data_IF_773779447821
#
_entry.id   IF_773779447821
#
_cell.length_a   1.000
_cell.length_b   1.000
_cell.length_c   1.000
_cell.angle_alpha   90.00
_cell.angle_beta   90.00
_cell.angle_gamma   90.00
#
_symmetry.space_group_name_H-M   'P 1'
#
loop_
_entity.id
_entity.type
_entity.pdbx_description
1 polymer ?
#
# COMPACT_ATOMS: atom_id res chain seq x y z
N UNK A 1 -36.89 -9.30 4.80
CA UNK A 1 -37.77 -9.23 3.72
C UNK A 1 -37.88 -8.04 2.71
N UNK A 2 -37.84 -6.67 2.38
CA UNK A 2 -37.96 -5.56 2.22
C UNK A 2 -36.88 -5.76 0.49
N UNK A 3 -35.56 -6.35 1.25
CA UNK A 3 -34.58 -6.35 -0.09
C UNK A 3 -35.04 -7.61 -0.91
N UNK A 4 -35.52 -8.75 -0.50
CA UNK A 4 -35.75 -9.68 -1.36
C UNK A 4 -37.29 -9.49 -2.26
N UNK A 5 -38.16 -8.69 -1.79
CA UNK A 5 -39.43 -8.23 -3.09
C UNK A 5 -38.79 -7.40 -4.02
N UNK A 6 -37.56 -6.37 -4.06
CA UNK A 6 -37.14 -5.40 -4.65
C UNK A 6 -36.34 -6.53 -6.06
N UNK A 7 -35.70 -7.59 -5.39
CA UNK A 7 -34.81 -8.29 -6.02
C UNK A 7 -35.64 -9.13 -7.28
N UNK A 8 -36.81 -10.01 -6.90
CA UNK A 8 -37.89 -10.44 -7.47
C UNK A 8 -38.73 -9.73 -8.19
N UNK A 9 -39.25 -8.13 -7.68
CA UNK A 9 -39.52 -7.73 -8.96
C UNK A 9 -39.23 -7.51 -10.20
N UNK A 10 -37.56 -6.76 -9.82
CA UNK A 10 -36.45 -7.07 -10.61
C UNK A 10 -36.03 -7.64 -12.16
N UNK A 11 -36.63 -8.84 -11.68
CA UNK A 11 -36.74 -10.08 -12.53
C UNK A 11 -37.85 -10.29 -13.04
N UNK A 12 -39.23 -9.81 -13.02
CA UNK A 12 -40.26 -9.88 -13.72
C UNK A 12 -41.15 -8.99 -14.30
N UNK A 13 -41.03 -7.87 -13.80
CA UNK A 13 -41.61 -6.83 -14.51
C UNK A 13 -41.26 -5.98 -16.13
N UNK A 14 -41.94 -5.93 -16.84
CA UNK A 14 -41.69 -4.59 -17.70
C UNK A 14 -41.08 -3.77 -17.96
N UNK A 15 -39.88 -3.18 -18.42
CA UNK A 15 -39.16 -1.70 -18.48
C UNK A 15 -40.22 -0.81 -17.93
N UNK A 16 -41.68 -0.37 -18.59
CA UNK A 16 -42.18 0.06 -18.16
C UNK A 16 -42.42 0.26 -16.41
N UNK A 17 -42.84 -0.57 -16.29
CA UNK A 17 -42.87 -0.42 -14.59
C UNK A 17 -41.98 -0.43 -13.61
N UNK A 18 -40.61 -1.01 -14.04
CA UNK A 18 -39.23 -0.55 -13.28
C UNK A 18 -39.19 1.06 -13.52
N UNK A 19 -39.85 1.83 -14.14
CA UNK A 19 -39.28 2.84 -13.98
C UNK A 19 -40.36 3.95 -13.41
N UNK A 20 -41.38 3.19 -13.00
CA UNK A 20 -42.82 3.89 -12.74
C UNK A 20 -42.70 3.80 -10.58
N UNK A 21 -42.16 2.31 -10.74
CA UNK A 21 -41.96 2.24 -9.42
C UNK A 21 -40.49 2.00 -8.49
N UNK A 22 -39.71 1.85 -9.11
CA UNK A 22 -38.20 1.38 -8.59
C UNK A 22 -37.61 2.96 -8.63
N UNK A 23 -37.88 3.45 -9.82
CA UNK A 23 -36.64 4.60 -9.81
C UNK A 23 -37.20 5.73 -8.69
N UNK A 24 -38.69 6.04 -8.56
CA UNK A 24 -38.08 7.31 -7.09
C UNK A 24 -37.96 6.66 -6.03
N UNK A 25 -38.15 5.33 -5.84
CA UNK A 25 -37.57 4.79 -4.46
C UNK A 25 -36.02 4.40 -4.22
N UNK A 26 -35.46 3.98 -5.59
CA UNK A 26 -34.39 4.15 -5.87
C UNK A 26 -33.47 5.52 -5.83
N UNK A 27 -33.96 6.60 -6.32
CA UNK A 27 -33.72 8.16 -6.69
C UNK A 27 -33.74 8.31 -4.82
N UNK A 28 -34.85 8.07 -4.27
CA UNK A 28 -34.83 8.56 -2.74
C UNK A 28 -33.69 7.57 -2.02
N UNK A 29 -33.51 6.29 -1.92
CA UNK A 29 -32.48 6.28 -1.22
C UNK A 29 -31.03 6.46 -2.04
N UNK A 30 -30.64 6.83 -3.21
CA UNK A 30 -29.76 7.48 -3.32
C UNK A 30 -29.56 9.07 -3.06
N UNK A 31 -30.38 9.95 -2.84
CA UNK A 31 -30.41 11.14 -1.87
C UNK A 31 -30.27 10.83 -0.49
N UNK A 32 -30.66 10.09 0.03
CA UNK A 32 -30.57 9.19 1.60
C UNK A 32 -28.88 9.28 1.43
N UNK A 33 -28.87 8.25 0.54
CA UNK A 33 -26.54 8.16 0.67
C UNK A 33 -26.07 9.35 0.17
N UNK A 34 -26.86 10.16 -0.57
CA UNK A 34 -25.86 11.43 -0.77
C UNK A 34 -26.12 12.23 0.31
N UNK A 35 -26.53 12.09 1.39
CA UNK A 35 -26.62 13.00 2.31
C UNK A 35 -25.16 12.27 3.91
N UNK A 36 -25.37 10.65 3.54
CA UNK A 36 -24.13 10.40 4.03
C UNK A 36 -23.03 10.59 3.22
N UNK A 37 -22.80 10.83 2.75
CA UNK A 37 -21.67 10.54 1.44
C UNK A 37 -20.56 12.11 2.01
N UNK A 38 -21.53 13.19 1.96
CA UNK A 38 -20.63 14.67 1.79
C UNK A 38 -19.59 14.10 3.10
N UNK A 39 -19.60 13.28 4.57
CA UNK A 39 -18.87 13.19 5.40
C UNK A 39 -18.19 12.03 5.51
N UNK A 40 -18.19 11.23 4.33
CA UNK A 40 -17.62 9.81 4.07
C UNK A 40 -16.04 10.49 3.33
N UNK A 41 -14.97 9.96 4.07
CA UNK A 41 -13.56 9.91 3.22
C UNK A 41 -13.39 8.75 3.08
N UNK A 42 -13.25 7.47 1.66
CA UNK A 42 -12.93 6.31 1.24
C UNK A 42 -11.57 6.37 1.66
N UNK A 43 -11.33 5.45 1.79
CA UNK A 43 -9.78 4.84 1.91
C UNK A 43 -9.88 3.50 1.22
N UNK A 44 -8.26 3.64 0.58
CA UNK A 44 -7.69 2.06 0.26
C UNK A 44 -6.90 1.28 1.26
N UNK A 45 -5.94 2.15 2.22
CA UNK A 45 -5.28 1.42 2.99
C UNK A 45 -5.66 1.15 4.08
N UNK A 46 -4.76 0.48 5.18
CA UNK A 46 -5.55 -0.12 6.21
C UNK A 46 -5.98 0.70 7.40
N UNK A 47 -5.51 1.69 8.19
CA UNK A 47 -5.34 2.26 8.74
C UNK A 47 -5.64 3.91 8.43
N UNK A 48 -5.83 4.26 6.85
CA UNK A 48 -5.87 5.64 6.93
C UNK A 48 -4.71 6.32 6.18
N UNK A 49 -4.09 5.23 6.06
CA UNK A 49 -2.47 6.20 5.35
C UNK A 49 -2.89 7.26 4.52
N UNK A 50 -3.62 6.37 3.22
CA UNK A 50 -3.32 7.01 1.99
C UNK A 50 -4.43 9.02 2.19
N UNK A 51 -5.59 8.72 3.27
CA UNK A 51 -6.04 9.91 3.92
C UNK A 51 -5.28 11.14 4.78
N UNK A 52 -4.30 10.51 5.52
CA UNK A 52 -3.09 10.93 6.03
C UNK A 52 -2.19 11.51 4.79
N UNK A 53 -2.21 11.54 3.93
CA UNK A 53 -1.16 11.87 2.81
C UNK A 53 -1.71 12.44 1.65
N UNK A 54 -3.26 12.31 1.58
CA UNK A 54 -4.87 12.96 1.05
C UNK A 54 -4.50 14.55 1.53
N UNK A 55 -4.90 14.82 2.51
CA UNK A 55 -4.55 16.15 3.78
C UNK A 55 -3.08 16.57 3.59
N UNK A 56 -2.11 15.97 3.66
CA UNK A 56 -0.48 16.35 3.48
C UNK A 56 -0.63 16.88 2.13
N UNK A 57 -0.47 16.36 1.17
CA UNK A 57 -0.66 17.09 -0.44
C UNK A 57 -1.55 17.91 -0.73
N UNK A 58 -2.61 17.89 -0.08
CA UNK A 58 -3.65 18.80 -0.35
C UNK A 58 -4.64 18.37 -1.76
N UNK A 59 -4.66 19.62 -2.35
CA UNK A 59 -5.30 19.79 -3.81
C UNK A 59 -4.10 19.61 -5.14
N UNK A 60 -2.76 19.05 -4.59
CA UNK A 60 -2.20 18.62 -5.68
C UNK A 60 -2.58 17.61 -6.82
N UNK A 61 -2.21 17.98 -7.80
CA UNK A 61 -2.72 17.26 -9.19
C UNK A 61 -2.36 15.74 -9.58
N UNK A 62 -0.97 16.00 -9.77
CA UNK A 62 0.06 15.28 -10.08
C UNK A 62 0.92 14.91 -9.31
N UNK A 63 2.09 13.75 -8.82
CA UNK A 63 2.88 13.65 -8.28
C UNK A 63 3.30 12.37 -8.35
N UNK A 64 4.46 11.51 -7.68
CA UNK A 64 4.96 10.15 -8.06
C UNK A 64 5.34 9.73 -6.72
N UNK A 65 4.56 8.46 -6.45
CA UNK A 65 4.86 7.54 -5.54
C UNK A 65 5.85 6.16 -5.86
N UNK A 66 5.81 5.12 -4.70
CA UNK A 66 6.65 4.68 -4.54
C UNK A 66 6.10 3.41 -3.45
N UNK A 67 5.83 1.84 -3.69
CA UNK A 67 5.05 1.54 -2.79
C UNK A 67 6.18 0.08 -2.68
N UNK A 68 7.02 -0.46 -1.98
CA UNK A 68 7.38 -1.23 -1.83
C UNK A 68 6.82 -2.68 -0.59
N UNK A 69 6.37 -3.66 -1.32
CA UNK A 69 5.80 -4.57 -0.63
C UNK A 69 4.10 -4.02 -1.23
N UNK A 70 3.91 -3.67 -2.51
CA UNK A 70 2.59 -3.48 -2.64
C UNK A 70 1.46 -3.98 -2.46
N UNK A 71 1.48 -5.40 -2.60
CA UNK A 71 0.60 -6.39 -2.32
C UNK A 71 -0.31 -6.78 -2.94
N UNK A 72 -1.12 -6.01 -3.31
CA UNK A 72 -2.49 -5.74 -4.13
C UNK A 72 -2.72 -4.30 -4.35
N UNK A 73 -3.47 -4.29 -5.91
CA UNK A 73 -3.24 -2.91 -6.70
C UNK A 73 -4.36 -2.21 -5.74
N UNK A 74 -5.55 -2.10 -4.95
CA UNK A 74 -6.58 -1.97 -4.40
C UNK A 74 -6.63 -1.94 -3.13
N UNK A 75 -6.94 -3.18 -2.32
CA UNK A 75 -6.78 -3.61 -1.56
C UNK A 75 -5.48 -3.10 -0.28
N UNK A 76 -5.69 -3.03 0.86
CA UNK A 76 -4.83 -2.28 1.53
C UNK A 76 -3.15 -1.33 0.91
N UNK A 77 -3.69 -0.22 -0.24
CA UNK A 77 -3.16 0.22 -0.88
C UNK A 77 -2.77 1.97 -0.55
N UNK A 78 -1.91 2.10 -0.32
CA UNK A 78 -1.82 3.65 0.40
C UNK A 78 -1.54 4.31 -1.21
N UNK A 79 -1.39 3.65 -2.04
CA UNK A 79 -1.00 4.43 -3.62
C UNK A 79 -2.48 4.82 -4.45
N UNK A 80 -3.39 3.96 -4.17
CA UNK A 80 -4.26 3.69 -5.69
C UNK A 80 -5.46 5.39 -5.44
N UNK A 81 -5.71 5.64 -4.32
CA UNK A 81 -6.32 6.56 -3.79
C UNK A 81 -5.38 7.77 -4.83
N UNK A 82 -4.14 7.98 -5.22
CA UNK A 82 -3.69 8.90 -5.68
C UNK A 82 -3.67 8.51 -7.37
N UNK A 83 -3.58 6.97 -7.80
CA UNK A 83 -2.94 6.96 -8.70
C UNK A 83 -4.65 7.05 -9.43
N UNK A 84 -5.48 6.76 -8.94
CA UNK A 84 -7.37 7.41 -9.49
C UNK A 84 -7.36 8.74 -9.91
N UNK A 85 -6.53 9.64 -9.26
CA UNK A 85 -6.10 11.27 -9.19
C UNK A 85 -5.48 11.68 -10.45
N UNK A 86 -4.90 10.59 -11.17
CA UNK A 86 -4.01 11.12 -12.06
C UNK A 86 -2.24 10.53 -11.60
N UNK A 87 -2.04 10.64 -10.43
CA UNK A 87 -0.33 10.04 -10.03
C UNK A 87 -0.09 8.86 -10.71
N UNK A 88 1.26 8.48 -10.78
CA UNK A 88 1.77 7.71 -11.82
C UNK A 88 3.03 6.79 -10.50
N UNK A 89 3.44 6.20 -10.55
CA UNK A 89 4.46 5.39 -9.71
C UNK A 89 5.07 3.83 -10.04
N UNK A 90 5.55 3.71 -8.84
CA UNK A 90 6.61 2.77 -8.95
C UNK A 90 6.01 1.49 -7.82
N UNK A 91 5.02 0.40 -8.24
CA UNK A 91 4.76 -0.65 -7.26
C UNK A 91 5.61 -2.29 -7.35
N UNK A 92 6.37 -2.29 -6.11
CA UNK A 92 7.32 -3.53 -5.76
C UNK A 92 6.65 -4.81 -5.23
N UNK A 93 6.41 -5.41 -5.67
CA UNK A 93 6.21 -6.97 -4.60
C UNK A 93 7.03 -8.01 -5.22
N UNK A 94 7.56 -8.77 -4.28
CA UNK A 94 8.28 -9.98 -4.16
C UNK A 94 7.43 -11.39 -4.66
N UNK A 95 5.91 -11.08 -4.56
CA UNK A 95 4.94 -12.47 -4.60
C UNK A 95 4.76 -12.83 -6.33
N UNK A 96 5.57 -13.69 -6.77
CA UNK A 96 5.44 -14.41 -7.90
C UNK A 96 3.81 -14.14 -8.80
N UNK A 97 3.94 -13.47 -9.67
CA UNK A 97 2.38 -13.47 -10.53
C UNK A 97 1.66 -12.14 -9.66
N UNK A 98 1.96 -11.65 -8.84
CA UNK A 98 1.23 -10.33 -8.24
C UNK A 98 1.15 -9.31 -9.17
N UNK A 99 1.76 -9.24 -9.94
CA UNK A 99 2.15 -7.94 -10.75
C UNK A 99 1.11 -8.02 -12.42
N UNK A 100 0.49 -9.04 -12.38
CA UNK A 100 -0.45 -9.63 -13.29
C UNK A 100 -1.73 -8.70 -12.99
N UNK A 101 -2.66 -8.59 -11.62
CA UNK A 101 -3.01 -7.97 -11.45
C UNK A 101 -3.22 -6.75 -11.42
N UNK A 102 -1.91 -5.94 -11.08
CA UNK A 102 -1.55 -4.41 -11.37
C UNK A 102 -1.63 -4.04 -12.87
N UNK A 103 -0.88 -5.16 -13.59
CA UNK A 103 -1.28 -4.55 -15.08
C UNK A 103 -2.87 -4.82 -15.55
N UNK A 104 -3.54 -4.99 -15.05
CA UNK A 104 -5.27 -5.40 -15.37
C UNK A 104 -5.96 -3.78 -14.58
N UNK A 105 -5.32 -3.30 -13.44
CA UNK A 105 -5.94 -2.07 -12.73
C UNK A 105 -5.24 -0.78 -12.89
N UNK A 106 -3.68 -1.15 -12.71
CA UNK A 106 -2.82 0.26 -12.73
C UNK A 106 -2.08 -0.16 -13.82
N UNK A 107 -2.41 -0.45 -14.98
CA UNK A 107 -1.33 -0.72 -16.31
C UNK A 107 -0.63 0.75 -16.70
N UNK A 108 -0.66 1.86 -15.81
CA UNK A 108 0.21 2.89 -16.37
C UNK A 108 1.87 3.10 -15.38
N UNK A 109 1.48 2.50 -14.35
CA UNK A 109 2.54 2.49 -13.24
C UNK A 109 3.32 1.28 -13.97
N UNK A 110 4.80 1.54 -12.92
CA UNK A 110 5.84 0.18 -13.12
C UNK A 110 5.54 -0.67 -12.59
N UNK A 111 5.34 -1.69 -12.49
CA UNK A 111 5.00 -2.67 -11.61
C UNK A 111 5.49 -3.85 -11.40
N UNK A 112 6.67 -4.09 -11.20
CA UNK A 112 7.87 -4.91 -11.03
C UNK A 112 8.05 -6.15 -9.55
N UNK A 113 7.80 -7.64 -10.08
CA UNK A 113 8.21 -8.38 -9.09
C UNK A 113 8.95 -8.83 -8.80
N UNK A 114 10.14 -8.05 -7.80
CA UNK A 114 11.37 -8.16 -7.17
C UNK A 114 11.24 -7.97 -5.46
N UNK A 115 12.28 -8.58 -4.94
CA UNK A 115 12.34 -8.44 -3.80
C UNK A 115 13.48 -7.25 -3.22
N UNK A 116 13.53 -6.24 -2.30
CA UNK A 116 14.34 -5.12 -2.11
C UNK A 116 14.98 -5.68 -0.73
N UNK A 117 16.49 -5.42 -0.45
CA UNK A 117 16.97 -5.44 0.70
C UNK A 117 18.61 -4.92 0.53
N UNK A 118 19.33 -5.01 1.12
CA UNK A 118 20.54 -4.52 1.28
C UNK A 118 21.65 -4.81 0.34
N UNK A 119 21.65 -5.80 -0.44
CA UNK A 119 22.47 -6.62 -1.11
C UNK A 119 21.39 -7.19 -2.15
N UNK A 120 21.90 -7.29 -4.00
CA UNK A 120 21.40 -8.01 -4.73
C UNK A 120 22.03 -9.63 -4.61
N UNK A 121 20.85 -10.14 -5.05
CA UNK A 121 20.65 -11.28 -4.83
C UNK A 121 20.39 -12.49 -6.16
N UNK A 122 20.67 -13.35 -6.70
CA UNK A 122 19.84 -14.09 -7.92
C UNK A 122 18.50 -14.73 -7.37
N UNK A 123 18.92 -14.87 -5.97
CA UNK A 123 17.72 -16.09 -5.37
C UNK A 123 17.67 -15.91 -3.73
N UNK A 124 17.06 -14.66 -3.05
CA UNK A 124 16.52 -15.60 -1.38
C UNK A 124 15.54 -15.93 -1.48
N UNK A 125 15.39 -17.03 -0.17
CA UNK A 125 13.82 -17.49 -0.30
C UNK A 125 13.01 -16.37 0.56
N UNK A 126 11.75 -16.43 -0.34
CA UNK A 126 10.80 -15.97 0.46
C UNK A 126 9.51 -16.77 0.32
N UNK A 127 9.03 -16.85 1.72
CA UNK A 127 8.00 -17.38 2.66
C UNK A 127 6.97 -17.28 2.04
N UNK A 128 5.76 -17.92 1.56
CA UNK A 128 4.32 -18.02 1.40
C UNK A 128 3.40 -18.34 1.71
N UNK A 129 3.10 -17.27 2.93
CA UNK A 129 1.81 -18.00 3.90
C UNK A 129 0.04 -18.26 3.18
N UNK A 130 -0.80 -18.81 4.15
CA UNK A 130 -1.98 -18.58 3.73
C UNK A 130 -2.74 -17.39 3.76
N UNK A 131 -2.18 -16.60 4.59
CA UNK A 131 -2.70 -15.53 3.87
C UNK A 131 -1.51 -13.99 3.58
N UNK A 132 -1.25 -14.29 2.01
CA UNK A 132 -0.95 -13.32 1.22
C UNK A 132 0.04 -12.07 1.78
N UNK A 133 -0.68 -11.13 2.82
CA UNK A 133 -0.34 -10.30 3.36
C UNK A 133 1.21 -10.46 4.31
N UNK A 134 1.22 -12.04 4.79
CA UNK A 134 2.45 -11.91 5.43
C UNK A 134 3.09 -12.60 5.16
N UNK A 135 3.38 -12.78 3.61
CA UNK A 135 4.40 -13.19 3.11
C UNK A 135 5.75 -12.60 3.10
N UNK A 136 7.19 -13.19 3.56
CA UNK A 136 8.44 -12.28 4.14
C UNK A 136 9.59 -12.70 3.78
N UNK A 137 10.97 -12.20 3.35
CA UNK A 137 12.12 -12.73 3.54
C UNK A 137 12.43 -13.23 4.89
N UNK A 138 12.10 -13.17 5.73
CA UNK A 138 12.22 -13.35 7.25
C UNK A 138 12.50 -14.73 7.68
N UNK A 139 13.13 -15.17 8.14
CA UNK A 139 12.81 -16.26 9.04
C UNK A 139 12.60 -16.21 10.46
N UNK A 140 12.36 -15.14 11.18
CA UNK A 140 12.52 -14.47 12.24
C UNK A 140 10.85 -14.53 12.42
N UNK A 141 10.27 -13.99 11.48
CA UNK A 141 8.72 -13.84 10.87
C UNK A 141 8.01 -15.00 10.97
N UNK A 142 8.83 -16.12 10.33
CA UNK A 142 8.45 -17.43 9.76
C UNK A 142 8.32 -18.29 11.28
N UNK A 143 9.23 -17.95 11.81
CA UNK A 143 9.29 -18.54 13.25
C UNK A 143 8.14 -18.26 14.18
N UNK A 144 7.70 -16.75 13.68
CA UNK A 144 6.53 -16.27 15.41
C UNK A 144 5.42 -16.65 14.23
N UNK A 145 5.53 -16.66 13.04
CA UNK A 145 3.85 -17.00 12.60
C UNK A 145 3.33 -18.31 12.88
N UNK A 146 4.43 -19.12 12.89
CA UNK A 146 4.25 -21.02 12.85
C UNK A 146 3.74 -20.83 14.25
N UNK A 147 4.21 -20.64 15.35
CA UNK A 147 3.38 -20.20 16.81
C UNK A 147 2.28 -20.42 16.57
N UNK A 148 1.36 -19.61 15.88
CA UNK A 148 0.32 -19.01 15.64
C UNK A 148 -0.62 -20.14 14.88
N UNK A 149 -1.54 -21.03 15.39
CA UNK A 149 -2.27 -21.86 14.63
C UNK A 149 -3.15 -21.20 13.46
N UNK A 150 -3.54 -19.97 13.48
CA UNK A 150 -3.85 -19.49 12.09
C UNK A 150 -3.76 -19.85 11.10
N UNK A 151 -2.16 -19.41 10.82
CA UNK A 151 -1.16 -19.56 9.95
C UNK A 151 -0.09 -20.60 10.03
N UNK A 152 -0.05 -20.77 8.21
CA UNK A 152 1.02 -22.00 8.24
C UNK A 152 1.50 -21.61 6.91
N UNK A 153 2.82 -21.86 6.24
CA UNK A 153 3.75 -21.69 5.27
C UNK A 153 3.05 -22.33 4.31
N UNK A 154 2.62 -22.14 2.93
CA UNK A 154 2.46 -22.78 1.83
C UNK A 154 3.11 -23.24 1.16
N UNK A 155 4.43 -22.61 0.83
CA UNK A 155 5.54 -22.51 -0.31
C UNK A 155 6.54 -21.53 0.32
N UNK A 156 7.66 -22.12 -0.07
CA UNK A 156 8.90 -21.49 -0.26
C UNK A 156 9.44 -21.08 -1.36
N UNK A 157 9.87 -20.06 -2.32
CA UNK A 157 10.34 -19.98 -3.83
C UNK A 157 11.72 -19.05 -3.42
N UNK A 158 12.14 -18.70 -4.79
CA UNK A 158 13.57 -18.41 -5.04
C UNK A 158 13.20 -17.04 -5.57
N UNK A 159 13.49 -15.92 -5.02
CA UNK A 159 12.82 -14.70 -5.77
C UNK A 159 14.18 -13.43 -5.87
N UNK A 160 14.29 -13.04 -7.07
CA UNK A 160 15.61 -12.14 -7.14
C UNK A 160 15.37 -10.58 -6.31
N UNK A 161 17.12 -10.67 -6.08
CA UNK A 161 16.64 -9.25 -5.13
C UNK A 161 17.53 -7.84 -6.14
N UNK A 162 16.87 -7.01 -5.71
CA UNK A 162 17.43 -5.85 -6.09
C UNK A 162 18.25 -4.66 -4.80
N UNK A 163 18.53 -3.85 -5.04
CA UNK A 163 18.86 -2.84 -3.70
C UNK A 163 17.79 -1.43 -4.58
N UNK A 164 17.25 -0.60 -3.36
CA UNK A 164 16.38 0.34 -3.75
C UNK A 164 16.85 1.68 -4.61
N UNK A 165 18.39 1.49 -4.44
CA UNK A 165 19.34 2.71 -5.24
C UNK A 165 19.41 2.34 -6.76
N UNK A 166 19.18 0.64 -6.93
CA UNK A 166 19.34 -0.32 -8.13
C UNK A 166 17.88 -0.18 -8.85
N UNK A 167 16.34 0.18 -8.06
CA UNK A 167 15.44 0.32 -8.48
C UNK A 167 15.34 1.56 -9.72
N UNK A 168 15.69 2.78 -8.26
CA UNK A 168 15.75 4.42 -8.84
C UNK A 168 16.67 4.38 -10.28
N UNK A 169 17.81 3.60 -10.16
CA UNK A 169 18.65 3.84 -11.41
C UNK A 169 18.10 3.47 -12.56
N UNK A 170 17.16 2.48 -12.45
CA UNK A 170 16.50 1.65 -13.16
C UNK A 170 15.65 1.93 -13.92
N UNK A 171 14.44 2.48 -13.01
CA UNK A 171 12.96 2.53 -13.29
C UNK A 171 12.59 4.06 -13.08
N UNK A 172 13.07 4.92 -12.15
CA UNK A 172 12.64 6.14 -12.11
C UNK A 172 13.06 7.13 -13.16
N UNK A 173 11.84 7.22 -13.60
CA UNK A 173 12.16 8.24 -14.90
C UNK A 173 13.01 9.43 -14.83
N UNK A 174 13.36 10.14 -15.50
CA UNK A 174 14.91 11.10 -15.11
C UNK A 174 13.97 12.55 -14.95
N UNK A 175 14.54 13.23 -13.95
CA UNK A 175 14.36 14.25 -13.11
C UNK A 175 12.46 14.12 -12.53
N UNK A 176 12.32 13.01 -12.72
CA UNK A 176 11.56 12.55 -10.94
C UNK A 176 11.67 12.72 -9.67
N UNK A 177 10.59 13.65 -9.41
CA UNK A 177 10.72 13.68 -7.98
C UNK A 177 9.78 12.70 -6.96
N UNK A 178 10.07 12.16 -6.10
CA UNK A 178 9.37 11.32 -5.74
C UNK A 178 8.70 11.64 -4.56
N UNK A 179 7.21 11.92 -4.10
CA UNK A 179 6.49 12.91 -3.37
C UNK A 179 6.32 11.84 -1.93
N UNK A 180 6.41 10.39 -2.43
CA UNK A 180 6.25 9.55 -1.13
C UNK A 180 6.55 8.18 -1.67
N UNK A 181 7.07 7.80 -0.71
CA UNK A 181 7.10 6.15 -0.52
C UNK A 181 7.16 5.54 1.00
N UNK A 182 6.04 4.01 0.31
CA UNK A 182 5.53 3.50 1.62
C UNK A 182 6.27 1.89 1.31
N UNK A 183 7.30 1.91 2.61
CA UNK A 183 7.53 0.56 2.68
C UNK A 183 7.13 -0.50 3.65
N UNK A 184 6.31 -1.57 3.12
CA UNK A 184 6.09 -2.86 4.57
C UNK A 184 6.42 -4.15 3.47
N UNK A 185 7.53 -4.72 3.95
CA UNK A 185 7.90 -5.85 3.47
C UNK A 185 7.88 -6.84 4.90
N UNK A 186 7.17 -6.63 5.82
CA UNK A 186 7.29 -7.60 6.69
C UNK A 186 8.19 -8.25 7.14
N UNK A 187 8.73 -6.75 7.94
CA UNK A 187 10.12 -7.22 8.47
C UNK A 187 11.64 -6.58 8.19
N UNK A 188 12.13 -6.66 6.61
CA UNK A 188 12.91 -6.67 5.71
C UNK A 188 13.06 -4.83 5.53
N UNK A 189 12.36 -4.41 6.60
CA UNK A 189 11.67 -2.61 6.27
C UNK A 189 12.91 -1.78 6.25
N UNK A 190 14.02 -2.17 7.30
CA UNK A 190 15.38 -1.53 7.24
C UNK A 190 16.32 -1.87 6.75
N UNK A 191 16.54 -3.37 6.41
CA UNK A 191 17.46 -3.26 5.12
C UNK A 191 17.29 -2.55 3.52
N UNK A 192 15.71 -2.37 3.50
CA UNK A 192 15.02 -1.52 1.93
C UNK A 192 15.74 -0.45 2.05
N UNK A 193 15.27 0.27 3.29
CA UNK A 193 15.81 1.14 3.70
C UNK A 193 17.21 2.13 3.90
N UNK A 194 18.22 0.78 4.17
CA UNK A 194 19.84 0.88 4.16
C UNK A 194 20.33 0.86 2.16
N UNK A 195 19.32 0.14 1.62
CA UNK A 195 19.75 0.14 0.34
C UNK A 195 20.02 1.42 -0.51
N UNK A 196 19.22 2.08 0.11
CA UNK A 196 18.96 4.02 -0.91
C UNK A 196 20.22 4.61 -0.61
N UNK A 197 20.07 5.43 -1.87
CA UNK A 197 21.55 6.45 -2.03
C UNK A 197 20.48 7.86 -1.55
N UNK A 198 20.37 8.18 -0.18
CA UNK A 198 19.24 9.55 0.20
C UNK A 198 20.17 10.43 -0.47
N UNK A 199 20.99 10.62 -0.78
CA UNK A 199 21.34 12.09 -1.42
C UNK A 199 21.19 12.10 -2.52
N UNK A 200 20.92 11.37 -3.44
CA UNK A 200 20.09 11.09 -5.00
C UNK A 200 18.72 10.89 -4.63
N UNK A 201 18.14 10.03 -4.32
CA UNK A 201 16.81 9.63 -4.73
C UNK A 201 16.12 9.72 -2.90
N UNK A 202 14.90 10.61 -2.97
CA UNK A 202 14.78 11.41 -1.29
C UNK A 202 13.42 11.61 -1.52
N UNK A 203 12.57 10.73 -1.07
CA UNK A 203 10.89 11.45 -1.02
C UNK A 203 10.92 12.26 -0.08
N UNK A 204 9.64 12.80 -0.30
CA UNK A 204 9.28 13.65 0.70
C UNK A 204 8.58 13.54 1.75
N UNK A 205 7.92 12.05 1.78
CA UNK A 205 7.26 11.15 2.66
C UNK A 205 7.64 9.95 2.90
N UNK A 206 8.12 9.22 3.48
CA UNK A 206 8.00 7.86 4.10
C UNK A 206 6.86 7.54 5.29
N UNK A 207 6.30 6.52 4.54
CA UNK A 207 5.63 5.43 5.48
C UNK A 207 6.32 4.31 5.55
N UNK A 208 6.39 3.59 6.66
CA UNK A 208 7.39 2.43 7.03
C UNK A 208 6.73 2.02 8.21
N UNK A 209 6.23 0.23 8.06
CA UNK A 209 5.84 -0.47 8.38
C UNK A 209 6.63 -0.18 10.18
N UNK A 210 6.20 -0.44 11.20
CA UNK A 210 6.61 -0.79 12.85
C UNK A 210 5.85 -1.60 13.35
N UNK A 211 6.63 -2.34 14.77
CA UNK A 211 6.05 -2.78 15.40
C UNK A 211 4.48 -2.55 16.10
N UNK A 212 3.45 -2.78 16.07
CA UNK A 212 2.28 -2.18 16.82
C UNK A 212 2.24 -2.12 18.54
N UNK A 213 3.71 -2.84 19.03
CA UNK A 213 3.22 -3.40 20.11
C UNK A 213 4.40 -2.08 20.86
N UNK A 214 4.78 -1.61 19.97
CA UNK A 214 5.98 -0.24 20.71
C UNK A 214 4.82 0.92 20.75
N UNK A 215 5.17 1.49 21.59
CA UNK A 215 4.95 2.93 22.56
C UNK A 215 5.54 4.16 21.40
N UNK A 216 4.82 5.32 22.08
CA UNK A 216 5.72 6.45 20.67
C UNK A 216 7.19 6.58 21.44
N UNK A 217 7.61 6.60 22.98
CA UNK A 217 8.80 6.74 23.22
C UNK A 217 10.13 5.65 22.41
N UNK A 218 9.31 4.51 22.75
CA UNK A 218 10.16 3.09 21.78
C UNK A 218 9.86 3.51 20.33
N UNK A 219 9.23 3.58 19.77
CA UNK A 219 9.16 3.79 18.37
C UNK A 219 10.27 5.00 17.99
N UNK A 220 10.61 6.16 18.95
CA UNK A 220 11.39 6.90 18.43
C UNK A 220 12.92 6.50 18.83
N UNK A 221 13.27 5.64 19.33
CA UNK A 221 14.42 4.63 20.06
C UNK A 221 14.55 3.41 19.07
N UNK A 222 13.63 3.69 17.62
CA UNK A 222 13.57 2.21 16.94
C UNK A 222 14.57 2.12 16.07
N UNK A 223 15.19 0.95 15.43
CA UNK A 223 16.55 1.30 14.43
C UNK A 223 16.09 1.60 13.18
N UNK A 224 14.40 1.85 12.71
CA UNK A 224 14.11 2.61 12.06
C UNK A 224 13.94 4.22 11.79
N UNK A 225 13.77 4.41 13.14
CA UNK A 225 13.55 5.76 13.58
C UNK A 225 15.12 6.64 13.77
N UNK A 226 15.76 5.66 14.10
CA UNK A 226 17.38 6.14 14.51
C UNK A 226 17.93 6.15 13.09
N UNK A 227 17.82 4.83 12.29
CA UNK A 227 18.23 5.49 10.78
C UNK A 227 17.93 6.72 10.01
N UNK A 228 16.88 6.64 9.74
CA UNK A 228 16.44 7.72 9.05
C UNK A 228 16.42 8.99 9.52
N UNK A 229 16.78 8.94 11.25
CA UNK A 229 16.99 10.58 11.84
C UNK A 229 18.52 10.61 11.20
N UNK A 230 19.03 9.67 11.18
CA UNK A 230 20.39 10.32 10.72
C UNK A 230 20.62 10.76 9.24
N UNK A 231 19.78 9.96 8.31
CA UNK A 231 19.68 10.57 6.76
C UNK A 231 18.65 11.90 6.83
N UNK A 232 18.65 12.62 7.68
CA UNK A 232 17.42 13.86 7.58
C UNK A 232 16.24 13.57 7.62
N UNK A 233 15.61 12.85 8.58
CA UNK A 233 14.34 12.37 8.26
C UNK A 233 13.61 13.05 9.91
N UNK A 234 12.78 13.48 9.63
CA UNK A 234 11.73 13.55 11.30
C UNK A 234 10.44 12.72 10.87
N UNK A 235 10.24 12.05 12.39
CA UNK A 235 8.74 11.64 12.19
C UNK A 235 8.23 12.28 12.60
N UNK A 236 6.68 12.57 11.68
CA UNK A 236 5.79 13.52 11.56
C UNK A 236 4.26 12.75 12.22
N UNK A 237 4.23 11.68 12.61
CA UNK A 237 2.84 11.06 12.89
C UNK A 237 3.00 9.27 12.71
N UNK A 238 1.59 8.70 13.28
CA UNK A 238 1.90 7.33 13.28
C UNK A 238 0.19 6.87 12.87
N UNK A 239 0.01 5.65 12.81
CA UNK A 239 -1.34 5.35 12.36
C UNK A 239 -0.52 3.70 13.26
N UNK A 240 -1.61 2.93 13.28
CA UNK A 240 -1.37 1.83 14.30
C UNK A 240 -0.26 0.79 13.85
N UNK A 241 0.19 0.41 12.69
CA UNK A 241 1.58 0.12 12.45
C UNK A 241 1.91 0.91 11.51
N UNK A 242 1.70 2.25 11.14
CA UNK A 242 2.77 2.83 10.49
C UNK A 242 3.01 3.73 10.73
N UNK A 243 4.45 4.31 10.62
CA UNK A 243 5.04 5.12 11.10
C UNK A 243 5.38 6.56 9.71
N UNK A 244 5.22 7.69 9.56
CA UNK A 244 5.22 8.96 9.07
C UNK A 244 6.30 9.36 8.91
N UNK A 245 7.21 9.73 8.12
CA UNK A 245 8.63 10.30 7.82
C UNK A 245 8.60 11.49 7.44
N UNK A 246 9.25 12.79 7.42
CA UNK A 246 9.05 14.11 6.66
C UNK A 246 10.83 14.23 6.26
N UNK A 247 11.59 14.62 5.09
CA UNK A 247 12.81 14.87 5.12
C UNK A 247 12.34 16.17 4.97
N UNK A 248 13.71 16.75 5.84
CA UNK A 248 13.76 18.55 6.60
C UNK A 248 15.08 18.45 5.77
N UNK A 249 15.29 18.14 4.72
CA UNK A 249 16.49 19.14 3.65
C UNK A 249 15.64 19.67 1.93
#
# INVERSE_FOLDING_TARGET
MKNTIVKFLRNIFPTTLKNVIAEPYLEKEREKNKEAQYFVNLSYSQEGEDLFLKRFFGDKKEGFFVDIGAHHPKRFSNTYIFYKKGWRGINVDAMPNSMKAFQGIRNEDINLEVGISSEKSNGMNYYIFNDPALNTFSDQVVERLQNHQKYHLVETVKVPIITLETLFEQHLPTNQSIDFMSVDVEGFDLKVLQSNNWEKYRPMILLVESSHFLDMEEHLKSDIALFLNSVQYKLIGKTFKTLFFQSIV
#
